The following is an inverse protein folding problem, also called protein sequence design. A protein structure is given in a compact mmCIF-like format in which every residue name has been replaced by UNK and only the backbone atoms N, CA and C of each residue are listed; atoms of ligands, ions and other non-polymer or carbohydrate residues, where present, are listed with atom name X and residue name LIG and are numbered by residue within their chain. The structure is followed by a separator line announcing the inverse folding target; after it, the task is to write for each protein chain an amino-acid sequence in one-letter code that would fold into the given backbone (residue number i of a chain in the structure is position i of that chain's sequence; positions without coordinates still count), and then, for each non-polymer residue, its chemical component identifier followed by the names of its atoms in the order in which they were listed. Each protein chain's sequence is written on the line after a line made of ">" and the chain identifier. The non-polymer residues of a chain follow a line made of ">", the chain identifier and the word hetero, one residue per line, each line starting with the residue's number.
data_IF_636479548593
#
_entry.id   IF_636479548593
#
_cell.length_a   1.000
_cell.length_b   1.000
_cell.length_c   1.000
_cell.angle_alpha   90.00
_cell.angle_beta   90.00
_cell.angle_gamma   90.00
#
_symmetry.space_group_name_H-M   'P 1'
#
loop_
_entity.id
_entity.type
_entity.pdbx_description
1 polymer ?
#
# COMPACT_ATOMS: atom_id res chain seq x y z
N UNK A 1 13.15 -7.10 17.84
CA UNK A 1 13.12 -8.02 17.03
C UNK A 1 12.42 -7.51 15.94
N UNK A 2 13.00 -8.13 14.61
CA UNK A 2 12.28 -7.72 13.59
C UNK A 2 11.21 -8.63 12.66
N UNK A 3 10.08 -8.37 11.79
CA UNK A 3 9.58 -8.69 11.34
C UNK A 3 9.68 -10.17 10.23
N UNK A 4 9.00 -11.29 10.41
CA UNK A 4 9.36 -12.17 9.74
C UNK A 4 8.21 -12.48 8.66
N UNK A 5 8.99 -12.58 7.68
CA UNK A 5 8.54 -12.78 6.10
C UNK A 5 8.53 -13.99 5.83
N UNK A 6 7.71 -14.85 5.20
CA UNK A 6 7.74 -16.12 4.82
C UNK A 6 6.87 -16.28 3.76
N UNK A 7 7.56 -17.11 2.55
CA UNK A 7 6.89 -17.65 1.16
C UNK A 7 7.08 -19.26 0.73
N UNK A 8 6.36 -20.08 1.41
CA UNK A 8 6.57 -21.55 1.32
C UNK A 8 6.83 -21.86 0.05
N UNK A 9 7.25 -23.14 -0.48
CA UNK A 9 7.66 -23.91 -1.23
C UNK A 9 6.58 -24.86 -1.70
N UNK A 10 5.45 -24.89 -0.57
CA UNK A 10 4.10 -25.63 -0.71
C UNK A 10 2.76 -24.80 -1.39
N UNK A 11 3.86 -23.62 -1.95
CA UNK A 11 2.48 -23.20 -2.85
C UNK A 11 3.38 -22.30 -3.98
N UNK A 12 2.82 -21.48 -5.23
CA UNK A 12 3.29 -20.90 -6.03
C UNK A 12 3.81 -19.74 -5.52
N UNK A 13 5.26 -19.15 -6.41
CA UNK A 13 5.86 -17.99 -5.74
C UNK A 13 4.85 -17.04 -5.41
N UNK A 14 5.06 -15.91 -4.59
CA UNK A 14 4.87 -14.58 -5.07
C UNK A 14 4.60 -13.87 -6.68
N UNK A 15 3.10 -13.79 -6.67
CA UNK A 15 3.37 -13.05 -8.52
C UNK A 15 3.92 -11.82 -8.48
N UNK A 16 4.29 -11.22 -7.82
CA UNK A 16 4.59 -9.78 -7.33
C UNK A 16 5.43 -9.32 -6.18
N UNK A 17 5.77 -8.30 -6.00
CA UNK A 17 6.64 -7.65 -4.85
C UNK A 17 5.59 -7.70 -3.58
N UNK A 18 5.78 -8.91 -2.78
CA UNK A 18 4.70 -9.27 -1.54
C UNK A 18 5.25 -10.70 -0.80
N UNK A 19 5.08 -10.66 0.19
CA UNK A 19 5.24 -11.82 0.96
C UNK A 19 4.28 -12.69 1.08
N UNK A 20 3.76 -14.00 1.33
CA UNK A 20 2.57 -14.36 1.46
C UNK A 20 2.38 -14.53 3.21
N UNK A 21 3.05 -14.14 4.02
CA UNK A 21 2.85 -13.98 4.94
C UNK A 21 4.09 -12.92 5.49
N UNK A 22 3.40 -11.91 6.38
CA UNK A 22 4.42 -11.01 7.82
C UNK A 22 3.99 -11.94 9.00
N UNK A 23 5.11 -11.74 9.93
CA UNK A 23 4.80 -12.43 11.19
C UNK A 23 5.22 -11.28 11.96
N UNK A 24 4.31 -10.18 12.61
CA UNK A 24 4.95 -9.62 13.52
C UNK A 24 5.78 -9.49 14.85
N UNK A 25 6.61 -8.52 15.02
CA UNK A 25 7.68 -9.23 15.99
C UNK A 25 6.78 -9.26 17.38
N UNK A 26 6.92 -9.84 18.53
CA UNK A 26 6.58 -9.56 19.82
C UNK A 26 6.68 -8.05 19.99
N UNK A 27 5.76 -7.94 20.87
CA UNK A 27 5.60 -6.48 21.54
C UNK A 27 5.63 -5.30 20.45
N UNK A 28 5.81 -5.56 19.53
CA UNK A 28 5.21 -4.52 18.22
C UNK A 28 3.93 -3.58 18.88
N UNK A 29 3.87 -2.52 18.47
CA UNK A 29 2.55 -1.53 18.24
C UNK A 29 1.89 -1.44 16.99
N UNK A 30 1.06 -1.85 16.73
CA UNK A 30 0.25 -1.51 15.95
C UNK A 30 -0.70 -0.54 15.21
N UNK A 31 -0.64 0.03 13.84
CA UNK A 31 -1.06 1.03 13.60
C UNK A 31 -1.84 0.80 12.10
N UNK A 32 -3.13 0.65 12.02
CA UNK A 32 -4.03 0.70 11.31
C UNK A 32 -4.34 2.20 10.68
N UNK A 33 -4.05 2.70 9.53
CA UNK A 33 -4.17 3.46 8.83
C UNK A 33 -5.66 3.54 7.49
N UNK A 34 -6.00 4.29 8.00
CA UNK A 34 -7.36 4.91 6.86
C UNK A 34 -6.74 4.25 5.31
N UNK A 35 -7.84 4.10 4.44
CA UNK A 35 -7.57 4.00 2.75
C UNK A 35 -7.07 5.96 2.89
N UNK A 36 -6.10 5.92 1.91
CA UNK A 36 -5.40 7.11 0.84
C UNK A 36 -5.52 7.13 -0.26
N UNK A 37 -6.08 8.11 -1.14
CA UNK A 37 -6.17 7.95 -2.26
C UNK A 37 -5.61 9.00 -3.06
N UNK A 38 -5.95 9.24 -4.08
CA UNK A 38 -5.49 10.27 -4.80
C UNK A 38 -5.36 12.00 -4.57
N UNK A 39 -6.23 12.20 -3.39
CA UNK A 39 -6.31 13.25 -3.07
C UNK A 39 -4.97 14.23 -2.73
N UNK A 40 -5.01 15.54 -2.93
CA UNK A 40 -3.76 16.45 -2.81
C UNK A 40 -4.25 17.12 -1.35
N UNK A 41 -3.34 17.97 -0.88
CA UNK A 41 -3.26 18.08 0.50
C UNK A 41 -4.10 19.98 0.76
N UNK A 42 -4.82 19.85 -0.86
CA UNK A 42 -5.18 20.87 -0.61
C UNK A 42 -7.11 20.42 -1.73
N UNK A 43 -7.10 19.28 -1.55
CA UNK A 43 -7.91 18.82 -1.74
C UNK A 43 -8.30 18.52 -3.31
N UNK A 44 -7.46 18.88 -4.07
CA UNK A 44 -7.38 18.54 -5.41
C UNK A 44 -6.90 17.41 -5.93
N UNK A 45 -7.61 16.62 -6.42
CA UNK A 45 -7.69 15.39 -7.51
C UNK A 45 -7.19 15.50 -8.64
N UNK A 46 -5.60 14.76 -9.10
CA UNK A 46 -5.29 14.57 -10.62
C UNK A 46 -6.23 14.06 -11.45
N UNK A 47 -5.70 13.67 -12.46
CA UNK A 47 -6.50 12.75 -13.80
C UNK A 47 -5.24 11.98 -13.38
N UNK A 48 -5.89 10.60 -14.03
CA UNK A 48 -5.15 9.28 -14.74
C UNK A 48 -4.10 8.64 -12.90
N UNK A 49 -4.01 7.67 -13.38
CA UNK A 49 -3.42 6.35 -12.39
C UNK A 49 -2.08 6.73 -11.62
N UNK A 50 -1.01 7.58 -12.68
CA UNK A 50 0.59 8.08 -11.89
C UNK A 50 0.60 9.13 -11.21
N UNK A 51 -0.56 10.29 -11.39
CA UNK A 51 -0.17 11.08 -10.15
C UNK A 51 -1.63 11.37 -8.83
N UNK A 52 -2.51 9.86 -9.31
CA UNK A 52 -3.40 10.12 -7.92
C UNK A 52 -2.69 9.15 -7.33
N UNK A 53 -1.69 7.84 -7.73
CA UNK A 53 -1.30 6.60 -7.05
C UNK A 53 -0.11 7.29 -6.17
N UNK A 54 0.99 8.78 -6.86
CA UNK A 54 1.46 9.36 -6.35
C UNK A 54 1.24 10.04 -5.22
N UNK A 55 0.05 10.82 -5.30
CA UNK A 55 -0.68 11.28 -3.50
C UNK A 55 -1.01 10.75 -2.96
N UNK A 56 -1.67 8.99 -3.16
CA UNK A 56 -2.32 7.89 -2.42
C UNK A 56 -0.62 7.73 -1.32
N UNK A 57 0.57 7.18 -2.43
CA UNK A 57 1.53 6.82 -1.47
C UNK A 57 2.66 8.36 -0.48
N UNK A 58 2.33 9.50 -1.32
CA UNK A 58 2.74 10.19 -0.42
C UNK A 58 1.51 10.63 0.79
N UNK A 59 0.82 10.36 0.88
CA UNK A 59 -0.04 10.45 2.12
C UNK A 59 0.11 9.26 2.94
N UNK A 60 0.19 8.15 2.18
CA UNK A 60 0.56 7.01 3.02
C UNK A 60 1.96 7.73 4.02
N UNK A 61 3.22 8.04 3.40
CA UNK A 61 4.40 8.49 4.36
C UNK A 61 3.92 9.11 4.62
N UNK A 62 3.11 10.09 4.61
CA UNK A 62 2.70 11.20 6.02
C UNK A 62 1.98 10.41 6.71
N UNK A 63 0.96 10.26 6.72
CA UNK A 63 0.83 9.42 8.13
C UNK A 63 1.46 8.12 8.39
N UNK A 64 2.18 8.05 8.22
CA UNK A 64 3.18 6.60 8.64
C UNK A 64 4.09 7.39 9.66
N UNK A 65 4.81 8.62 8.65
CA UNK A 65 5.39 9.67 9.57
C UNK A 65 4.70 9.86 11.52
N UNK A 66 3.42 10.37 10.43
CA UNK A 66 2.95 11.27 11.92
C UNK A 66 2.54 9.54 13.27
N UNK A 67 2.72 8.74 12.76
CA UNK A 67 2.53 7.65 14.13
C UNK A 67 3.98 6.89 14.10
N UNK A 68 5.06 7.91 14.12
CA UNK A 68 6.47 7.44 14.43
C UNK A 68 6.52 6.11 13.32
N UNK A 69 6.00 5.66 12.25
CA UNK A 69 6.30 4.65 11.60
C UNK A 69 6.87 4.81 9.70
N UNK A 70 7.71 4.58 9.38
CA UNK A 70 8.09 4.18 7.68
C UNK A 70 7.34 3.51 6.72
N UNK A 71 7.72 3.20 5.86
CA UNK A 71 7.13 1.85 4.85
C UNK A 71 7.65 0.92 5.59
N UNK A 72 8.61 0.80 5.82
CA UNK A 72 9.44 -0.27 6.05
C UNK A 72 8.84 -1.11 7.77
N UNK A 73 8.41 -0.39 7.99
CA UNK A 73 7.08 -0.46 9.26
C UNK A 73 5.70 -1.51 8.78
N UNK A 74 5.88 -1.41 7.12
CA UNK A 74 4.05 -1.88 7.06
C UNK A 74 4.02 -3.25 6.47
N UNK A 75 3.25 -3.70 7.58
CA UNK A 75 3.45 -5.11 7.32
C UNK A 75 1.63 -5.86 6.38
N UNK A 76 1.19 -5.15 6.37
CA UNK A 76 0.12 -5.36 5.23
C UNK A 76 -0.21 -4.17 4.41
N UNK A 77 -0.36 -4.46 3.56
CA UNK A 77 -0.78 -3.62 1.76
C UNK A 77 -1.82 -3.63 1.12
N UNK A 78 -3.14 -3.08 1.21
CA UNK A 78 -4.46 -3.56 0.38
C UNK A 78 -4.66 -2.33 -0.55
N UNK A 79 -4.76 -2.83 -2.34
CA UNK A 79 -4.76 -1.99 -2.98
C UNK A 79 -6.12 -1.93 -3.74
N UNK A 80 -7.05 -0.81 -3.98
CA UNK A 80 -8.19 -1.22 -5.02
C UNK A 80 -7.79 -0.12 -6.10
N UNK A 81 -8.09 -0.61 -7.05
CA UNK A 81 -8.45 0.38 -8.87
C UNK A 81 -9.62 -0.09 -9.12
N UNK A 82 -9.66 1.23 -9.81
CA UNK A 82 -11.46 1.25 -10.60
C UNK A 82 -11.21 0.59 -12.06
N UNK A 83 -9.99 0.70 -12.41
CA UNK A 83 -9.95 -0.31 -13.98
C UNK A 83 -8.45 -0.82 -13.99
N UNK A 84 -8.30 -1.91 -14.81
CA UNK A 84 -7.32 -2.93 -15.06
C UNK A 84 -6.46 -2.19 -16.09
N UNK A 85 -6.77 -1.26 -16.75
CA UNK A 85 -5.28 -0.72 -17.43
C UNK A 85 -5.01 0.31 -16.49
N UNK A 86 -5.23 0.58 -15.06
CA UNK A 86 -4.29 1.20 -14.14
C UNK A 86 -3.21 0.64 -13.38
N UNK A 87 -3.47 -0.61 -13.77
CA UNK A 87 -2.65 -1.42 -12.93
C UNK A 87 -0.75 -1.00 -13.38
N UNK A 88 -0.71 -0.85 -14.93
CA UNK A 88 0.53 -0.75 -15.20
C UNK A 88 1.26 0.57 -14.16
N UNK A 89 0.72 1.80 -14.96
CA UNK A 89 1.21 2.83 -13.67
C UNK A 89 1.00 3.21 -12.05
N UNK A 90 -0.03 2.31 -11.37
CA UNK A 90 0.25 2.20 -10.55
C UNK A 90 1.59 1.44 -9.78
N UNK A 91 1.59 -0.07 -10.62
CA UNK A 91 2.87 -0.80 -10.34
C UNK A 91 4.12 -0.09 -10.18
N UNK A 92 4.57 1.28 -11.41
CA UNK A 92 5.53 1.77 -10.92
C UNK A 92 5.61 2.62 -9.94
N UNK A 93 4.44 3.16 -10.10
CA UNK A 93 4.37 4.02 -8.25
C UNK A 93 4.99 3.39 -7.28
N UNK A 94 4.27 2.42 -6.99
CA UNK A 94 4.38 1.07 -5.71
C UNK A 94 5.21 1.20 -6.10
N UNK A 95 6.75 0.45 -6.81
CA UNK A 95 7.92 0.14 -6.73
C UNK A 95 8.49 1.47 -6.47
N UNK A 96 8.67 2.80 -6.52
CA UNK A 96 9.23 3.93 -6.18
C UNK A 96 9.43 3.79 -4.76
N UNK A 97 8.18 3.68 -4.21
CA UNK A 97 8.16 3.67 -2.56
C UNK A 97 8.44 2.97 -1.91
N UNK A 98 8.07 1.45 -2.21
CA UNK A 98 8.17 0.55 -1.37
C UNK A 98 9.92 0.17 -1.70
N UNK A 99 10.74 0.01 -3.14
CA UNK A 99 11.67 -0.74 -3.38
C UNK A 99 11.60 -2.17 -2.93
N UNK A 100 12.55 -2.35 -2.05
CA UNK A 100 12.38 -3.90 -1.58
C UNK A 100 11.17 -4.52 -0.17
N UNK A 101 10.69 -3.34 0.01
CA UNK A 101 10.03 -3.85 0.89
C UNK A 101 8.70 -4.71 0.55
N UNK A 102 8.55 -6.16 1.51
CA UNK A 102 8.01 -6.82 0.82
C UNK A 102 6.47 -7.53 1.84
N UNK A 103 5.77 -6.14 1.98
CA UNK A 103 4.53 -6.74 3.07
C UNK A 103 3.21 -7.75 2.64
N UNK A 104 2.88 -8.38 3.15
CA UNK A 104 1.54 -8.86 2.84
C UNK A 104 1.04 -7.43 2.27
N UNK A 105 -0.09 -8.55 0.87
CA UNK A 105 -0.66 -7.68 0.08
C UNK A 105 -1.62 -8.33 -0.96
N UNK A 106 -2.90 -7.74 -0.78
CA UNK A 106 -3.76 -7.87 -1.56
C UNK A 106 -4.41 -6.52 -2.68
N UNK A 107 -4.37 -7.07 -3.78
CA UNK A 107 -5.01 -6.02 -4.81
C UNK A 107 -6.30 -6.35 -5.64
N UNK A 108 -7.19 -5.49 -5.58
CA UNK A 108 -8.56 -5.28 -6.29
C UNK A 108 -8.90 -4.93 -7.01
N UNK A 109 -9.59 -4.97 -8.19
CA UNK A 109 -10.40 -3.88 -8.86
C UNK A 109 -11.68 -3.74 -8.42
N UNK A 110 -12.40 -2.55 -8.31
CA UNK A 110 -13.29 -2.42 -7.62
C UNK A 110 -14.48 -1.51 -8.64
N UNK A 111 -15.92 -1.63 -8.53
CA UNK A 111 -16.81 -1.14 -9.36
C UNK A 111 -16.62 0.86 -9.21
N UNK A 112 -16.14 0.94 -8.18
CA UNK A 112 -15.78 2.10 -8.11
C UNK A 112 -15.13 2.94 -6.57
N UNK A 113 -15.21 3.95 -6.52
CA UNK A 113 -14.50 4.59 -4.89
C UNK A 113 -15.66 5.45 -4.65
N UNK A 114 -14.83 6.31 -2.78
CA UNK A 114 -16.15 6.73 -2.68
C UNK A 114 -16.69 8.35 -3.79
N UNK A 115 -15.72 8.82 -4.44
CA UNK A 115 -15.87 9.41 -5.37
C UNK A 115 -15.64 9.29 -6.97
N UNK A 116 -16.17 9.28 -7.76
CA UNK A 116 -16.14 8.76 -9.08
C UNK A 116 -14.79 9.45 -9.84
N UNK A 117 -14.13 10.37 -9.54
CA UNK A 117 -12.84 10.97 -10.16
C UNK A 117 -11.63 10.15 -9.55
N UNK A 118 -12.33 9.33 -8.77
CA UNK A 118 -10.82 8.42 -7.69
C UNK A 118 -10.67 7.24 -8.41
N UNK A 119 -9.54 7.06 -8.68
CA UNK A 119 -9.15 5.69 -9.57
C UNK A 119 -8.29 4.80 -8.70
N UNK A 120 -7.69 4.75 -7.41
CA UNK A 120 -7.10 4.36 -6.48
C UNK A 120 -6.89 4.52 -5.20
N UNK A 121 -7.35 3.71 -4.71
CA UNK A 121 -7.32 3.76 -2.94
C UNK A 121 -6.24 2.56 -2.52
N UNK A 122 -5.24 2.83 -1.48
CA UNK A 122 -4.45 2.16 -0.83
C UNK A 122 -4.09 2.47 0.70
N UNK A 123 -4.64 1.37 1.58
CA UNK A 123 -4.55 0.60 3.06
C UNK A 123 -3.59 0.12 3.20
N UNK A 124 -2.98 0.50 4.29
CA UNK A 124 -1.70 0.20 5.19
C UNK A 124 -2.24 -0.18 6.39
N UNK A 125 -1.82 -1.48 6.90
CA UNK A 125 -1.06 -1.83 8.30
C UNK A 125 0.36 -1.87 9.07
N UNK A 126 0.91 -1.14 9.52
CA UNK A 126 2.04 -0.98 10.00
C UNK A 126 2.31 -1.26 11.59
N UNK A 127 3.53 -2.37 12.04
CA UNK A 127 3.49 -2.23 13.20
C UNK A 127 5.31 -1.65 13.34
N UNK A 128 5.42 -1.63 14.55
CA UNK A 128 6.31 -0.56 14.88
C UNK A 128 6.88 -1.25 16.53
N UNK A 129 8.26 -1.75 16.29
CA UNK A 129 8.91 -2.60 17.53
C UNK A 129 9.25 -1.13 18.37
#
# INVERSE_FOLDING_TARGET
>A
MAHKRTNPDTVAAPGGPYSHSVEIAPGARLIYLAGQTGVGPDGSIPEGIDAQAENAFTNLKNVLAASGCGFEDVVMLRSYLTDRAYREGYNAVRRRFLGDIRPASTFLLVSGLARPDLVVEIEVVAAKV
#
